data_IF_508352019487
#
_entry.id   IF_508352019487
#
_cell.length_a   1.000
_cell.length_b   1.000
_cell.length_c   1.000
_cell.angle_alpha   90.00
_cell.angle_beta   90.00
_cell.angle_gamma   90.00
#
_symmetry.space_group_name_H-M   'P 1'
#
loop_
_entity.id
_entity.type
_entity.pdbx_description
1 polymer ?
#
# COMPACT_ATOMS: atom_id res chain seq x y z
N UNK A 1 -1.46 6.21 -9.05
CA UNK A 1 -1.73 4.80 -8.85
C UNK A 1 -1.50 3.50 -9.65
N UNK A 2 -0.55 2.90 -9.03
CA UNK A 2 -0.08 1.22 -9.30
C UNK A 2 -0.78 0.08 -9.67
N UNK A 3 -1.06 -0.49 -10.50
CA UNK A 3 -1.93 -1.66 -10.89
C UNK A 3 -3.55 -1.21 -10.07
N UNK A 4 -3.95 -0.12 -11.30
CA UNK A 4 -4.87 0.79 -11.48
C UNK A 4 -6.08 -0.04 -11.64
N UNK A 5 -6.22 -1.45 -12.44
CA UNK A 5 -7.09 -2.30 -13.10
C UNK A 5 -8.11 -1.51 -13.62
N UNK A 6 -9.36 -1.06 -12.83
CA UNK A 6 -10.52 0.16 -13.02
C UNK A 6 -10.57 1.46 -13.01
N UNK A 7 -9.40 1.90 -12.80
CA UNK A 7 -9.26 3.47 -12.45
C UNK A 7 -9.90 3.86 -11.24
N UNK A 8 -10.47 3.23 -10.24
CA UNK A 8 -11.63 4.14 -9.43
C UNK A 8 -11.26 4.91 -8.54
N UNK A 9 -9.77 4.39 -8.04
CA UNK A 9 -9.37 5.30 -6.90
C UNK A 9 -8.75 6.54 -7.31
N UNK A 10 -8.25 6.29 -8.70
CA UNK A 10 -7.76 7.83 -9.76
C UNK A 10 -9.25 8.75 -9.45
N UNK A 11 -10.09 7.75 -9.96
CA UNK A 11 -11.44 8.98 -10.29
C UNK A 11 -12.03 9.50 -9.30
N UNK A 12 -11.79 8.59 -8.66
CA UNK A 12 -12.80 8.67 -6.60
C UNK A 12 -12.18 9.95 -6.27
N UNK A 13 -10.85 10.24 -6.22
CA UNK A 13 -10.09 11.04 -5.66
C UNK A 13 -9.70 12.43 -6.71
N UNK A 14 -10.14 12.30 -7.95
CA UNK A 14 -10.10 13.50 -8.57
C UNK A 14 -11.31 14.50 -8.50
N UNK A 15 -12.46 13.97 -9.01
CA UNK A 15 -13.88 14.15 -8.56
C UNK A 15 -14.03 14.86 -7.00
N UNK A 16 -13.68 13.78 -6.40
CA UNK A 16 -13.80 14.47 -4.82
C UNK A 16 -12.99 16.05 -4.67
N UNK A 17 -11.87 16.47 -5.75
CA UNK A 17 -10.86 17.49 -5.57
C UNK A 17 -10.25 17.21 -4.12
N UNK A 18 -9.71 15.88 -4.13
CA UNK A 18 -8.48 15.52 -3.17
C UNK A 18 -7.07 15.59 -3.68
N UNK A 19 -7.07 15.59 -4.96
CA UNK A 19 -5.74 15.72 -5.91
C UNK A 19 -6.30 16.49 -7.02
N UNK A 20 -5.66 17.22 -7.60
CA UNK A 20 -5.64 17.95 -9.27
C UNK A 20 -5.60 16.77 -10.12
N UNK A 21 -4.71 15.78 -10.28
CA UNK A 21 -4.66 14.82 -11.28
C UNK A 21 -4.16 13.63 -11.16
N UNK A 22 -4.32 12.22 -11.49
CA UNK A 22 -3.17 11.21 -11.43
C UNK A 22 -3.14 10.86 -12.72
N UNK A 23 -1.72 9.79 -12.89
CA UNK A 23 -1.56 8.97 -13.50
C UNK A 23 -1.93 6.88 -13.36
N UNK A 24 -2.90 6.84 -13.62
CA UNK A 24 -3.41 5.36 -13.40
C UNK A 24 -2.91 4.11 -14.50
N UNK A 25 -2.02 3.77 -14.07
CA UNK A 25 -0.65 2.66 -14.01
C UNK A 25 -1.38 1.06 -14.40
N UNK A 26 -1.01 0.26 -14.91
CA UNK A 26 -1.02 -1.34 -15.14
C UNK A 26 -0.11 -1.85 -16.06
N UNK A 27 0.23 -2.71 -15.66
CA UNK A 27 1.49 -4.04 -16.52
C UNK A 27 0.01 -4.49 -17.81
N UNK A 28 -0.49 -4.89 -17.49
CA UNK A 28 -1.96 -5.38 -18.40
C UNK A 28 -2.73 -4.13 -19.56
N UNK A 29 -2.56 -4.21 -20.69
CA UNK A 29 -3.42 -3.54 -21.12
C UNK A 29 -4.83 -3.93 -21.25
N UNK A 30 -5.57 -5.04 -21.03
CA UNK A 30 -6.86 -4.96 -20.47
C UNK A 30 -7.35 -4.24 -19.58
N UNK A 31 -7.19 -4.25 -18.05
CA UNK A 31 -7.05 -3.53 -17.18
C UNK A 31 -6.82 -2.09 -17.11
N UNK A 32 -6.06 -1.68 -18.34
CA UNK A 32 -6.05 -0.10 -18.70
C UNK A 32 -6.70 0.34 -19.54
N UNK A 33 -7.14 -0.68 -20.38
CA UNK A 33 -8.15 -0.14 -21.67
C UNK A 33 -9.56 0.30 -20.72
N UNK A 34 -9.90 -0.84 -19.54
CA UNK A 34 -11.42 -0.56 -18.76
C UNK A 34 -11.10 0.76 -18.17
N UNK A 35 -9.75 0.95 -17.59
CA UNK A 35 -9.51 2.18 -16.69
C UNK A 35 -10.05 3.45 -17.56
N UNK A 36 -9.15 3.35 -19.07
CA UNK A 36 -9.85 4.09 -19.90
C UNK A 36 -11.35 4.60 -20.20
N UNK A 37 -12.02 3.20 -20.05
CA UNK A 37 -13.38 3.27 -20.20
C UNK A 37 -14.19 4.26 -19.46
N UNK A 38 -13.60 3.97 -18.03
CA UNK A 38 -14.55 4.47 -17.00
C UNK A 38 -14.10 5.78 -16.72
N UNK A 39 -12.49 6.45 -17.17
CA UNK A 39 -12.57 7.93 -16.70
C UNK A 39 -13.03 8.57 -17.79
N UNK A 40 -13.14 7.82 -19.10
CA UNK A 40 -14.15 8.93 -20.02
C UNK A 40 -15.56 8.81 -19.15
N UNK A 41 -16.42 7.57 -19.28
CA UNK A 41 -17.58 7.78 -18.54
C UNK A 41 -17.42 8.90 -17.61
N UNK A 42 -16.87 9.22 -17.09
CA UNK A 42 -16.69 10.06 -15.41
C UNK A 42 -16.66 11.37 -16.01
N UNK A 43 -16.10 11.45 -17.34
CA UNK A 43 -15.58 12.80 -17.96
C UNK A 43 -14.01 13.28 -17.49
N UNK A 44 -13.33 12.11 -16.92
CA UNK A 44 -11.81 13.00 -16.07
C UNK A 44 -10.45 12.91 -17.06
N UNK A 45 -10.85 12.46 -18.59
CA UNK A 45 -9.57 12.71 -19.26
C UNK A 45 -8.42 13.44 -19.63
N UNK A 46 -9.24 14.47 -19.02
CA UNK A 46 -8.25 16.09 -18.51
C UNK A 46 -7.25 15.01 -17.27
N UNK A 47 -7.56 14.98 -16.62
CA UNK A 47 -7.02 15.01 -15.19
C UNK A 47 -6.38 13.81 -14.99
N UNK A 48 -6.28 12.51 -15.22
CA UNK A 48 -6.39 11.16 -15.60
C UNK A 48 -5.88 10.67 -16.52
N UNK A 49 -4.44 10.48 -16.24
CA UNK A 49 -4.11 9.76 -17.71
C UNK A 49 -3.20 8.10 -17.49
N UNK A 50 -3.55 7.47 -18.35
CA UNK A 50 -3.21 6.42 -18.29
C UNK A 50 -1.86 5.71 -18.79
N UNK A 51 -1.33 4.84 -18.29
CA UNK A 51 -0.16 4.44 -18.69
C UNK A 51 0.37 2.99 -18.73
N UNK A 52 0.80 2.36 -19.65
CA UNK A 52 1.26 0.46 -19.84
C UNK A 52 2.55 0.64 -18.77
N UNK A 53 2.76 0.34 -18.09
CA UNK A 53 3.74 0.11 -16.43
C UNK A 53 4.11 -0.85 -15.97
N UNK A 54 5.35 -1.39 -15.78
CA UNK A 54 5.58 -2.72 -14.96
C UNK A 54 5.92 -1.73 -13.42
N UNK A 55 5.04 -1.76 -12.55
CA UNK A 55 5.34 -0.89 -11.16
C UNK A 55 5.56 0.96 -11.75
N UNK A 56 5.97 1.34 -10.92
CA UNK A 56 6.76 2.65 -11.37
C UNK A 56 7.39 2.96 -12.37
N UNK A 57 7.55 1.87 -13.33
CA UNK A 57 9.27 2.25 -14.62
C UNK A 57 8.31 3.37 -15.87
N UNK A 58 7.41 3.30 -15.83
CA UNK A 58 6.74 4.91 -16.88
C UNK A 58 6.74 6.26 -16.22
N UNK A 59 6.93 5.89 -14.53
CA UNK A 59 7.20 7.51 -14.28
C UNK A 59 8.59 8.08 -14.52
N UNK A 60 8.67 9.26 -14.54
CA UNK A 60 9.39 9.93 -14.42
C UNK A 60 9.99 10.67 -13.08
N UNK A 61 11.64 10.73 -12.45
CA UNK A 61 11.86 11.12 -11.11
C UNK A 61 11.05 12.27 -10.49
N UNK A 62 10.30 13.16 -9.61
CA UNK A 62 9.26 13.93 -9.46
C UNK A 62 8.00 14.03 -10.24
N UNK A 63 7.59 13.01 -11.19
CA UNK A 63 6.41 13.83 -11.97
C UNK A 63 4.77 13.07 -11.28
N UNK A 64 5.12 12.16 -9.72
CA UNK A 64 4.48 12.18 -9.15
C UNK A 64 4.77 12.56 -7.80
N UNK A 65 3.67 13.54 -6.63
CA UNK A 65 4.02 13.39 -5.67
C UNK A 65 3.60 12.06 -4.74
N UNK A 66 2.61 11.58 -4.71
CA UNK A 66 2.16 10.49 -4.00
C UNK A 66 2.10 9.25 -5.17
N UNK A 67 2.70 8.26 -4.40
CA UNK A 67 2.54 6.51 -5.54
C UNK A 67 1.48 6.16 -4.40
N UNK A 68 0.48 5.70 -4.87
CA UNK A 68 -0.16 4.65 -4.56
C UNK A 68 -0.23 3.42 -5.09
N UNK A 69 0.32 2.23 -3.82
CA UNK A 69 0.41 0.47 -4.62
C UNK A 69 -0.60 -0.36 -3.39
N UNK A 70 -1.76 -0.70 -3.85
CA UNK A 70 -2.78 -1.25 -2.97
C UNK A 70 -3.18 -2.43 -3.64
N UNK A 71 -3.61 -4.00 -3.12
CA UNK A 71 -4.49 -4.76 -3.41
C UNK A 71 -3.62 -5.92 -3.80
N UNK A 72 -2.42 -5.60 -3.81
CA UNK A 72 -1.37 -6.59 -4.41
C UNK A 72 -0.43 -7.21 -2.91
N UNK A 73 -0.34 -8.18 -3.50
CA UNK A 73 0.57 -9.23 -2.03
C UNK A 73 1.80 -8.76 -1.87
N UNK A 74 2.45 -8.32 -0.85
CA UNK A 74 3.58 -7.98 -0.01
C UNK A 74 5.20 -7.98 -0.65
N UNK A 75 4.87 -9.44 -1.15
CA UNK A 75 6.09 -9.79 -2.36
C UNK A 75 6.26 -8.58 -3.52
N UNK A 76 5.17 -8.58 -4.01
CA UNK A 76 5.19 -7.81 -5.33
C UNK A 76 5.29 -6.08 -4.68
N UNK A 77 4.43 -5.80 -3.67
CA UNK A 77 4.84 -4.23 -3.37
C UNK A 77 6.27 -3.94 -3.11
N UNK A 78 7.08 -5.09 -3.24
CA UNK A 78 8.45 -5.34 -2.10
C UNK A 78 9.56 -4.78 -3.49
N UNK A 79 8.83 -5.78 -4.63
CA UNK A 79 9.34 -6.10 -5.92
C UNK A 79 9.14 -4.54 -6.20
N UNK A 80 8.04 -3.93 -6.51
CA UNK A 80 7.80 -2.46 -6.99
C UNK A 80 8.48 -1.52 -6.33
N UNK A 81 9.04 -1.78 -5.06
CA UNK A 81 9.73 -0.48 -4.41
C UNK A 81 11.12 -0.53 -4.65
N UNK A 82 11.52 -1.82 -4.64
CA UNK A 82 12.98 -2.14 -5.11
C UNK A 82 13.44 -1.75 -7.00
N UNK A 83 12.52 -2.16 -7.73
CA UNK A 83 12.83 -1.90 -8.92
C UNK A 83 12.93 -0.38 -9.47
N UNK A 84 11.85 0.23 -8.85
CA UNK A 84 11.31 1.81 -8.80
C UNK A 84 11.82 2.59 -8.02
N UNK A 85 13.29 2.29 -7.43
CA UNK A 85 13.65 2.68 -6.25
C UNK A 85 13.79 4.71 -5.78
N UNK A 86 14.60 4.76 -7.63
CA UNK A 86 14.59 6.32 -7.73
C UNK A 86 13.33 7.04 -8.03
N UNK A 87 12.16 6.55 -8.40
CA UNK A 87 11.04 7.42 -8.54
C UNK A 87 10.39 7.36 -6.79
N UNK A 88 10.29 5.88 -6.12
CA UNK A 88 10.18 6.17 -5.08
C UNK A 88 10.04 6.69 -3.74
N UNK A 89 11.69 6.79 -3.86
CA UNK A 89 12.60 7.61 -2.78
C UNK A 89 12.54 9.24 -3.03
N UNK A 90 11.73 9.63 -3.91
CA UNK A 90 11.60 11.12 -4.70
C UNK A 90 10.40 11.40 -4.45
N UNK A 91 9.53 10.47 -4.72
CA UNK A 91 7.92 11.07 -3.99
C UNK A 91 7.89 11.40 -2.27
N UNK A 92 7.09 12.29 -2.57
CA UNK A 92 6.50 12.97 -1.11
C UNK A 92 6.10 11.76 -0.02
N UNK A 93 5.48 10.86 -0.97
CA UNK A 93 5.08 9.70 0.09
C UNK A 93 4.68 8.64 -0.72
N UNK A 94 4.20 7.56 -0.26
CA UNK A 94 4.04 6.34 -0.65
C UNK A 94 2.76 5.70 0.14
N UNK A 95 1.21 5.68 -0.02
CA UNK A 95 0.33 5.15 0.31
C UNK A 95 0.43 3.07 -0.22
N UNK A 96 0.53 2.24 0.66
CA UNK A 96 0.74 0.62 0.75
C UNK A 96 -0.37 0.36 1.40
N UNK A 97 -1.17 -1.12 0.50
CA UNK A 97 -2.20 -1.74 0.99
C UNK A 97 -1.69 -2.93 0.70
N UNK A 98 -0.84 -3.56 0.80
CA UNK A 98 -0.26 -4.89 0.78
C UNK A 98 -1.44 -5.84 1.91
N UNK A 99 -1.76 -7.09 0.27
CA UNK A 99 -2.76 -8.20 1.19
C UNK A 99 -2.22 -9.40 2.20
N UNK A 100 -0.81 -9.73 1.90
CA UNK A 100 -0.61 -10.67 2.59
C UNK A 100 1.34 -10.25 2.60
N UNK A 101 1.90 -11.19 3.46
CA UNK A 101 3.48 -10.83 3.86
C UNK A 101 3.70 -9.48 4.61
N UNK A 102 2.96 -9.00 5.49
CA UNK A 102 2.78 -7.71 6.05
C UNK A 102 4.45 -7.43 7.18
N UNK A 103 4.56 -8.32 7.69
CA UNK A 103 5.81 -8.56 8.34
C UNK A 103 7.18 -7.99 7.42
N UNK A 104 7.00 -9.20 6.53
CA UNK A 104 8.14 -8.65 5.40
C UNK A 104 8.24 -7.12 4.99
N UNK A 105 6.75 -6.57 4.44
CA UNK A 105 6.80 -5.37 3.59
C UNK A 105 7.37 -4.07 4.92
N UNK A 106 6.64 -4.16 6.02
CA UNK A 106 7.29 -3.62 7.13
C UNK A 106 8.65 -3.49 7.47
N UNK A 107 9.35 -4.77 7.68
CA UNK A 107 10.86 -4.68 7.83
C UNK A 107 11.52 -4.25 6.94
N UNK A 108 11.18 -4.46 5.67
CA UNK A 108 11.88 -3.84 3.90
C UNK A 108 11.64 -2.72 4.21
N UNK A 109 10.57 -1.78 4.78
CA UNK A 109 10.52 -0.82 4.79
C UNK A 109 11.18 0.48 5.81
N UNK A 110 11.55 -0.44 6.64
CA UNK A 110 12.45 -0.11 7.85
C UNK A 110 13.67 -0.19 7.41
N UNK A 111 14.23 -1.47 7.23
CA UNK A 111 16.04 -1.92 6.90
C UNK A 111 16.14 -0.76 4.99
N UNK A 112 15.26 -0.20 4.29
CA UNK A 112 15.45 0.64 3.23
C UNK A 112 15.09 2.12 3.56
N UNK A 113 15.14 2.31 4.85
CA UNK A 113 14.91 4.09 5.29
C UNK A 113 13.48 4.31 4.86
N UNK A 114 12.50 3.95 4.36
CA UNK A 114 11.32 4.15 4.59
C UNK A 114 10.18 4.68 5.86
N UNK A 115 10.29 5.58 6.58
CA UNK A 115 9.40 5.85 7.44
C UNK A 115 8.09 5.53 7.41
N UNK A 116 7.21 4.54 8.36
CA UNK A 116 5.95 5.06 8.23
C UNK A 116 5.29 5.61 9.31
N UNK A 117 4.83 7.22 8.70
CA UNK A 117 3.78 7.73 8.66
C UNK A 117 2.82 8.18 9.92
N UNK A 118 1.84 6.96 8.85
CA UNK A 118 0.85 6.87 9.56
C UNK A 118 -0.01 4.89 8.97
N UNK A 119 0.08 4.82 10.04
CA UNK A 119 -1.12 3.20 9.61
C UNK A 119 -2.69 3.17 9.92
N UNK A 120 -3.28 3.03 9.17
CA UNK A 120 -5.13 2.79 9.75
C UNK A 120 -5.65 1.10 9.35
N UNK A 121 -6.75 0.71 8.95
CA UNK A 121 -7.23 -0.53 8.91
C UNK A 121 -8.38 -0.41 8.87
N UNK A 122 -9.37 -1.44 7.58
CA UNK A 122 -10.06 -1.28 7.62
C UNK A 122 -10.78 -2.47 7.57
N UNK A 123 -12.44 -3.38 7.91
CA UNK A 123 -13.20 -4.49 7.81
C UNK A 123 -13.77 -3.78 6.77
N UNK A 124 -13.96 -4.95 5.62
CA UNK A 124 -15.12 -4.77 4.33
C UNK A 124 -15.27 -6.28 4.00
N UNK A 125 -16.69 -6.57 3.96
CA UNK A 125 -17.01 -8.04 3.78
C UNK A 125 -16.12 -9.12 4.15
N UNK A 126 -15.82 -9.40 5.75
CA UNK A 126 -15.17 -9.74 6.57
C UNK A 126 -13.85 -9.80 6.75
N UNK A 127 -12.90 -9.12 5.26
CA UNK A 127 -12.11 -8.90 5.39
C UNK A 127 -11.25 -7.60 5.60
N UNK A 128 -10.12 -7.87 6.15
CA UNK A 128 -9.30 -6.66 7.40
C UNK A 128 -7.87 -6.15 6.24
N UNK A 129 -8.21 -4.99 5.88
CA UNK A 129 -7.14 -4.40 5.09
C UNK A 129 -6.61 -3.40 5.65
N UNK A 130 -4.93 -3.32 6.01
CA UNK A 130 -3.96 -2.45 7.19
C UNK A 130 -3.84 -1.58 5.91
N UNK A 131 -3.22 -0.29 6.04
CA UNK A 131 -2.61 0.45 5.18
C UNK A 131 -1.44 1.30 5.81
N UNK A 132 -0.54 1.45 4.89
CA UNK A 132 0.41 2.50 5.84
C UNK A 132 0.50 3.80 4.89
N UNK A 133 0.70 4.90 5.29
CA UNK A 133 1.32 5.89 4.36
C UNK A 133 2.63 6.20 4.63
N UNK A 134 3.63 5.82 3.62
CA UNK A 134 5.41 5.98 4.47
C UNK A 134 5.82 7.21 3.81
N UNK A 135 7.14 7.45 4.04
CA UNK A 135 7.73 8.43 3.03
C UNK A 135 9.81 7.85 3.55
N UNK A 136 10.53 8.00 2.08
CA UNK A 136 11.44 7.86 2.33
C UNK A 136 12.65 8.98 3.13
N UNK A 137 13.95 8.51 3.85
CA UNK A 137 14.39 8.63 4.39
C UNK A 137 15.30 8.00 5.12
N UNK A 138 16.64 8.92 4.06
CA UNK A 138 18.25 7.77 4.22
C UNK A 138 18.52 7.47 5.33
N UNK A 139 18.06 8.80 6.55
CA UNK A 139 19.47 8.58 8.08
C UNK A 139 18.57 7.70 8.83
N UNK A 140 17.22 7.24 8.01
CA UNK A 140 15.95 6.11 8.94
C UNK A 140 16.30 4.47 8.37
N UNK A 141 17.90 4.58 7.49
CA UNK A 141 18.24 2.97 7.34
C UNK A 141 18.97 2.09 8.71
N UNK A 142 17.87 1.22 8.75
CA UNK A 142 17.99 0.69 10.11
C UNK A 142 18.30 -0.88 9.55
N UNK A 143 19.55 -1.65 9.71
CA UNK A 143 20.17 -2.98 9.66
C UNK A 143 20.29 -3.32 11.03
N UNK A 144 19.20 -4.15 11.31
CA UNK A 144 19.89 -4.84 12.63
C UNK A 144 19.47 -6.73 12.13
N UNK A 145 20.44 -7.29 13.00
CA UNK A 145 20.87 -8.70 13.16
C UNK A 145 20.00 -9.32 13.52
N UNK A 146 19.23 -8.75 14.83
CA UNK A 146 18.31 -9.37 15.09
C UNK A 146 16.70 -8.41 15.51
N UNK A 147 15.74 -9.25 15.69
CA UNK A 147 14.64 -8.20 16.17
C UNK A 147 14.36 -8.35 17.90
N UNK A 148 13.61 -7.37 18.49
CA UNK A 148 13.14 -7.84 19.83
C UNK A 148 11.59 -8.50 19.73
N UNK A 149 10.95 -9.27 20.36
CA UNK A 149 9.52 -9.83 20.62
C UNK A 149 8.81 -8.60 20.48
N UNK A 150 9.32 -7.52 20.94
CA UNK A 150 7.84 -5.86 20.22
C UNK A 150 8.19 -6.00 19.29
N UNK A 151 9.37 -5.79 18.59
CA UNK A 151 9.69 -5.57 17.12
C UNK A 151 9.31 -6.63 16.06
N UNK A 152 8.72 -7.77 16.34
CA UNK A 152 8.49 -8.50 15.60
C UNK A 152 6.85 -8.33 15.63
N UNK A 153 6.34 -7.78 16.97
CA UNK A 153 4.65 -7.78 16.96
C UNK A 153 4.45 -6.17 16.43
N UNK A 154 5.59 -5.45 16.20
CA UNK A 154 5.37 -4.44 15.43
C UNK A 154 4.86 -4.81 13.68
N UNK A 155 5.85 -5.70 13.72
CA UNK A 155 6.12 -5.88 12.22
C UNK A 155 4.82 -6.68 11.76
N UNK A 156 4.16 -7.50 12.91
CA UNK A 156 2.66 -8.33 12.15
C UNK A 156 1.77 -7.23 11.97
N UNK A 157 1.37 -6.78 13.70
CA UNK A 157 0.33 -5.97 13.19
C UNK A 157 -0.08 -4.13 12.87
N UNK A 158 1.82 -4.13 13.00
CA UNK A 158 1.74 -2.21 12.68
C UNK A 158 2.20 -1.71 14.43
N UNK A 159 2.93 -0.97 14.04
CA UNK A 159 3.61 -0.07 15.33
C UNK A 159 2.01 0.72 15.96
N UNK A 160 1.91 1.56 14.72
CA UNK A 160 0.88 2.57 15.42
C UNK A 160 -0.64 2.06 15.93
N UNK A 161 -0.98 1.17 14.73
CA UNK A 161 -2.27 0.18 14.78
C UNK A 161 -2.08 -0.24 16.42
N UNK A 162 -0.84 -0.78 17.11
CA UNK A 162 -0.92 -0.92 18.67
C UNK A 162 -1.07 0.04 19.36
N UNK A 163 -0.11 0.83 19.39
CA UNK A 163 -0.19 1.87 20.06
C UNK A 163 -1.53 2.52 20.59
N UNK A 164 -2.02 2.82 18.98
CA UNK A 164 -3.52 3.45 19.22
C UNK A 164 -4.22 2.83 19.57
N UNK A 165 -4.27 1.49 20.32
CA UNK A 165 -5.43 0.28 20.07
C UNK A 165 -6.31 0.75 19.03
N UNK A 166 -6.12 0.51 17.48
CA UNK A 166 -6.95 0.12 16.61
C UNK A 166 -7.87 -0.12 16.82
N UNK A 167 -9.01 0.20 17.11
CA UNK A 167 -10.41 -0.71 17.53
C UNK A 167 -10.57 -1.70 15.87
N UNK A 168 -10.30 -1.42 14.75
CA UNK A 168 -10.45 -2.80 13.53
C UNK A 168 -9.45 -3.90 13.94
N UNK A 169 -8.02 -3.39 14.15
CA UNK A 169 -6.95 -4.32 14.89
C UNK A 169 -7.88 -4.70 16.06
N UNK A 170 -8.31 -4.34 17.12
CA UNK A 170 -8.66 -5.35 18.56
C UNK A 170 -9.48 -6.31 17.43
N UNK A 171 -10.35 -5.72 17.12
CA UNK A 171 -11.84 -6.99 16.03
C UNK A 171 -10.86 -7.49 15.53
N UNK A 172 -9.81 -7.55 14.94
CA UNK A 172 -8.83 -8.70 14.56
C UNK A 172 -8.56 -10.22 15.03
N UNK A 173 -7.68 -8.76 16.29
CA UNK A 173 -6.83 -9.92 17.57
C UNK A 173 -8.06 -10.37 17.97
N UNK A 174 -9.13 -10.38 18.16
CA UNK A 174 -9.95 -11.43 18.96
C UNK A 174 -10.65 -12.59 17.85
N UNK A 175 -10.66 -12.30 16.86
CA UNK A 175 -10.75 -13.01 15.38
C UNK A 175 -10.06 -13.86 15.54
N UNK A 176 -8.57 -13.51 15.39
CA UNK A 176 -7.37 -14.44 15.41
C UNK A 176 -7.22 -15.52 16.35
N UNK A 177 -7.37 -14.69 17.80
CA UNK A 177 -7.86 -15.38 18.94
C UNK A 177 -8.89 -17.04 19.02
N UNK A 178 -9.87 -16.09 18.61
CA UNK A 178 -10.77 -17.49 18.55
C UNK A 178 -10.65 -18.43 17.34
N UNK A 179 -10.02 -17.76 16.10
CA UNK A 179 -9.34 -18.99 15.42
C UNK A 179 -8.48 -20.47 15.90
N UNK A 180 -7.71 -20.02 16.93
CA UNK A 180 -6.70 -20.74 17.49
C UNK A 180 -7.35 -21.36 18.46
N UNK A 181 -8.51 -20.96 19.27
CA UNK A 181 -8.44 -21.75 20.27
C UNK A 181 -9.84 -22.67 19.37
N UNK A 182 -10.65 -22.84 18.54
CA UNK A 182 -11.27 -23.04 17.70
C UNK A 182 -10.88 -24.75 17.38
N UNK A 183 -9.18 -24.23 16.37
CA UNK A 183 -8.22 -25.28 16.08
C UNK A 183 -8.17 -26.11 17.09
N UNK A 184 -7.57 -25.52 18.33
CA UNK A 184 -7.00 -26.24 19.84
C UNK A 184 -8.14 -27.22 20.18
N UNK A 185 -9.20 -26.78 20.17
CA UNK A 185 -10.15 -27.65 20.31
C UNK A 185 -11.03 -29.11 19.70
N UNK A 186 -10.77 -29.04 18.14
CA UNK A 186 -10.93 -30.31 17.12
C UNK A 186 -8.91 -31.16 17.41
N UNK A 187 -8.36 -31.18 17.78
CA UNK A 187 -7.28 -31.49 18.60
C UNK A 187 -7.10 -32.50 19.07
#
# INVERSE_FOLDING_TARGET
>A
DVGTDHGYVPIYLVERKRIPSAIAMDIRTGPLERAREHIRMYGMEDYIQTRLSDGVAALKPGEADTILIAGMGGGLVIHILESGRVICEQAHGLVLQPQSELPKVRRFLMENGYVTEREEMVMEDGKYYPMMRVHFDASAVSHADSFTEEQELEFRYGKQLLTEKHPVLLAYLRWEVQIQQDILTQL
#
